data_IF_684267201602
#
_entry.id   IF_684267201602
#
_cell.length_a   1.000
_cell.length_b   1.000
_cell.length_c   1.000
_cell.angle_alpha   90.00
_cell.angle_beta   90.00
_cell.angle_gamma   90.00
#
_symmetry.space_group_name_H-M   'P 1'
#
loop_
_entity.id
_entity.type
_entity.pdbx_description
1 polymer ?
#
# COMPACT_ATOMS: atom_id res chain seq x y z
N UNK A 1 -7.52 -16.28 45.74
CA UNK A 1 -7.89 -17.49 44.59
C UNK A 1 -7.83 -18.87 45.05
N UNK A 2 -8.88 -19.05 45.41
CA UNK A 2 -8.65 -20.62 45.48
C UNK A 2 -8.40 -21.59 45.15
N UNK A 3 -7.18 -22.27 45.32
CA UNK A 3 -6.37 -23.65 44.47
C UNK A 3 -7.40 -24.25 43.52
N UNK A 4 -8.03 -24.41 42.55
CA UNK A 4 -8.78 -25.43 41.72
C UNK A 4 -7.85 -26.64 41.65
N UNK A 5 -7.83 -26.75 42.88
CA UNK A 5 -7.48 -28.52 42.73
C UNK A 5 -8.53 -29.77 42.73
N UNK A 6 -8.60 -30.55 41.67
CA UNK A 6 -9.72 -31.14 41.26
C UNK A 6 -8.91 -32.79 42.01
N UNK A 7 -9.07 -33.04 43.24
CA UNK A 7 -9.12 -34.36 44.04
C UNK A 7 -10.01 -35.49 43.55
N UNK A 8 -8.98 -36.55 42.63
CA UNK A 8 -9.94 -38.00 42.74
C UNK A 8 -9.72 -38.75 43.65
N UNK A 9 -10.36 -38.78 44.67
CA UNK A 9 -9.76 -39.57 45.76
C UNK A 9 -10.00 -40.97 45.56
N UNK A 10 -10.79 -41.37 44.59
CA UNK A 10 -10.95 -42.98 44.48
C UNK A 10 -9.99 -43.35 43.18
N UNK A 11 -9.11 -42.82 42.67
CA UNK A 11 -7.95 -43.06 41.55
C UNK A 11 -7.44 -44.32 41.90
N UNK A 12 -6.52 -44.39 43.04
CA UNK A 12 -6.14 -46.14 42.79
C UNK A 12 -6.68 -47.09 42.82
N UNK A 13 -8.36 -47.18 43.62
CA UNK A 13 -9.45 -48.25 43.96
C UNK A 13 -9.80 -48.41 42.58
N UNK A 14 -10.06 -47.26 42.04
CA UNK A 14 -10.70 -47.25 40.14
C UNK A 14 -9.56 -47.97 39.05
N UNK A 15 -8.36 -47.66 39.71
CA UNK A 15 -7.19 -48.11 38.74
C UNK A 15 -6.54 -49.29 38.43
N UNK A 16 -6.85 -50.01 40.17
CA UNK A 16 -7.14 -51.42 40.24
C UNK A 16 -8.24 -52.33 40.02
N UNK A 17 -9.56 -51.66 40.37
CA UNK A 17 -10.85 -52.07 39.63
C UNK A 17 -10.74 -52.45 37.81
N UNK A 18 -10.22 -51.50 37.30
CA UNK A 18 -10.03 -51.14 36.35
C UNK A 18 -9.23 -52.75 35.50
N UNK A 19 -7.63 -52.65 36.24
CA UNK A 19 -6.92 -53.30 35.87
C UNK A 19 -7.66 -54.94 35.65
N UNK A 20 -7.96 -55.69 37.14
CA UNK A 20 -8.76 -56.45 37.07
C UNK A 20 -9.35 -56.98 36.11
N UNK A 21 -10.49 -56.02 36.00
CA UNK A 21 -11.54 -56.26 34.80
C UNK A 21 -11.21 -56.39 33.30
N UNK A 22 -9.82 -55.27 33.21
CA UNK A 22 -9.12 -55.90 31.72
C UNK A 22 -8.48 -57.01 31.54
N UNK A 23 -8.24 -57.45 33.19
CA UNK A 23 -7.33 -58.87 33.05
C UNK A 23 -8.31 -60.25 32.86
N UNK A 24 -9.73 -59.74 33.82
CA UNK A 24 -10.60 -60.82 33.22
C UNK A 24 -11.37 -60.91 31.75
N UNK A 25 -11.66 -59.86 31.07
CA UNK A 25 -12.02 -59.47 29.86
C UNK A 25 -11.06 -60.17 28.82
N UNK A 26 -9.71 -60.35 29.03
CA UNK A 26 -8.73 -60.20 28.00
C UNK A 26 -8.30 -61.90 28.04
N UNK A 27 -8.79 -62.61 29.21
CA UNK A 27 -8.58 -63.79 29.63
C UNK A 27 -10.04 -64.75 29.08
N UNK A 28 -10.98 -64.15 28.62
CA UNK A 28 -12.96 -64.77 28.39
C UNK A 28 -12.37 -65.35 27.02
N UNK A 29 -12.91 -66.86 26.89
CA UNK A 29 -12.70 -67.37 25.58
C UNK A 29 -14.16 -67.40 25.01
N UNK A 30 -14.31 -66.86 23.73
CA UNK A 30 -16.12 -66.96 23.29
C UNK A 30 -16.64 -67.78 22.88
N UNK A 31 -17.21 -68.39 22.98
CA UNK A 31 -18.22 -69.58 22.33
C UNK A 31 -19.49 -69.83 22.11
N UNK A 32 -20.34 -70.60 21.15
CA UNK A 32 -21.26 -69.35 20.55
C UNK A 32 -22.15 -69.92 21.86
N UNK A 33 -22.44 -70.79 22.97
CA UNK A 33 -23.38 -70.75 24.07
C UNK A 33 -22.75 -69.63 25.27
N UNK A 34 -21.77 -69.13 25.45
CA UNK A 34 -21.08 -67.51 26.59
C UNK A 34 -21.27 -66.46 25.76
N UNK A 35 -21.68 -66.30 24.28
CA UNK A 35 -21.50 -64.72 23.86
C UNK A 35 -22.52 -64.02 24.30
N UNK A 36 -23.67 -64.35 24.26
CA UNK A 36 -24.81 -63.60 25.09
C UNK A 36 -24.32 -63.13 26.36
N UNK A 37 -23.77 -63.94 27.08
CA UNK A 37 -23.11 -63.21 28.74
C UNK A 37 -22.14 -62.23 28.59
N UNK A 38 -21.14 -62.82 27.36
CA UNK A 38 -19.87 -61.93 27.28
C UNK A 38 -20.40 -60.88 26.92
N UNK A 39 -21.10 -60.45 25.85
CA UNK A 39 -21.58 -58.93 25.60
C UNK A 39 -22.32 -58.41 26.56
N UNK A 40 -23.08 -59.25 27.36
CA UNK A 40 -23.05 -58.26 28.57
C UNK A 40 -22.48 -57.67 29.44
N UNK A 41 -21.11 -58.15 29.93
CA UNK A 41 -19.84 -57.83 30.67
C UNK A 41 -19.67 -56.85 30.01
N UNK A 42 -19.28 -56.85 28.50
CA UNK A 42 -18.48 -55.92 27.94
C UNK A 42 -19.52 -54.29 27.69
N UNK A 43 -20.90 -54.66 27.53
CA UNK A 43 -21.85 -53.44 27.73
C UNK A 43 -22.01 -52.81 28.83
N UNK A 44 -21.83 -53.56 30.03
CA UNK A 44 -21.45 -53.30 31.95
C UNK A 44 -20.33 -52.31 32.06
N UNK A 45 -18.81 -52.80 31.11
CA UNK A 45 -17.21 -52.26 31.32
C UNK A 45 -17.85 -51.16 30.86
N UNK A 46 -17.94 -50.92 29.50
CA UNK A 46 -18.39 -49.59 28.79
C UNK A 46 -19.51 -48.42 29.53
N UNK A 47 -20.50 -49.32 29.94
CA UNK A 47 -21.36 -47.86 30.55
C UNK A 47 -20.54 -47.49 31.54
N UNK A 48 -19.79 -48.33 32.69
CA UNK A 48 -19.02 -47.98 34.00
C UNK A 48 -17.50 -46.60 33.65
N UNK A 49 -17.10 -47.35 32.51
CA UNK A 49 -16.00 -45.74 31.68
C UNK A 49 -16.89 -45.09 31.39
N UNK A 50 -17.89 -45.03 30.34
CA UNK A 50 -18.78 -43.59 29.92
C UNK A 50 -19.20 -43.46 31.55
N UNK A 51 -19.71 -43.39 32.18
CA UNK A 51 -19.78 -43.19 33.69
C UNK A 51 -18.88 -42.11 34.07
N UNK A 52 -17.45 -43.16 34.16
CA UNK A 52 -16.43 -42.21 34.75
C UNK A 52 -15.98 -40.86 33.51
N UNK A 53 -16.38 -40.38 31.94
CA UNK A 53 -15.88 -40.11 31.24
C UNK A 53 -16.93 -38.81 31.79
N UNK A 54 -17.79 -39.24 31.56
CA UNK A 54 -19.29 -37.88 31.81
C UNK A 54 -19.02 -37.41 33.04
N UNK A 55 -18.14 -37.86 34.32
CA UNK A 55 -18.41 -37.27 35.66
C UNK A 55 -16.96 -36.17 35.48
N UNK A 56 -16.15 -36.74 34.59
CA UNK A 56 -14.92 -35.82 33.78
C UNK A 56 -15.25 -34.39 33.41
N UNK A 57 -16.18 -34.58 32.37
CA UNK A 57 -16.87 -33.52 31.55
C UNK A 57 -17.63 -32.48 32.62
N UNK A 58 -18.66 -33.07 33.37
CA UNK A 58 -19.01 -32.07 34.61
C UNK A 58 -18.10 -31.65 35.56
N UNK A 59 -17.30 -32.38 36.09
CA UNK A 59 -16.40 -31.20 36.55
C UNK A 59 -15.11 -30.52 36.06
N UNK A 60 -14.92 -30.61 34.57
CA UNK A 60 -14.40 -29.47 33.66
C UNK A 60 -15.70 -28.44 33.18
N UNK A 61 -17.18 -28.73 33.24
CA UNK A 61 -17.98 -28.03 33.37
C UNK A 61 -18.32 -26.94 34.13
N UNK A 62 -18.54 -27.56 35.40
CA UNK A 62 -18.73 -26.92 37.01
C UNK A 62 -17.33 -25.80 37.01
N UNK A 63 -15.96 -26.26 36.67
CA UNK A 63 -14.79 -25.81 36.74
C UNK A 63 -14.87 -24.59 35.94
N UNK A 64 -15.56 -24.78 35.28
CA UNK A 64 -15.19 -23.46 33.51
C UNK A 64 -16.38 -22.40 33.82
N UNK A 65 -17.27 -22.35 34.67
CA UNK A 65 -18.62 -22.08 34.46
C UNK A 65 -18.24 -21.01 35.59
N UNK A 66 -17.68 -20.79 36.47
CA UNK A 66 -17.15 -19.57 37.22
C UNK A 66 -16.32 -19.14 36.30
N UNK A 67 -15.41 -19.31 35.71
CA UNK A 67 -14.61 -18.70 34.90
C UNK A 67 -15.20 -18.02 33.80
N UNK A 68 -16.01 -18.66 33.01
CA UNK A 68 -16.40 -17.87 32.21
C UNK A 68 -17.40 -16.89 32.43
N UNK A 69 -18.13 -16.58 33.85
CA UNK A 69 -18.39 -15.85 34.17
C UNK A 69 -17.91 -14.80 34.48
N UNK A 70 -16.62 -14.91 35.14
CA UNK A 70 -15.86 -13.53 35.53
C UNK A 70 -15.16 -13.03 34.22
N UNK A 71 -14.78 -13.82 33.13
CA UNK A 71 -14.17 -13.76 31.69
C UNK A 71 -15.58 -12.51 31.09
N UNK A 72 -16.72 -13.22 31.57
CA UNK A 72 -17.69 -12.11 30.63
C UNK A 72 -17.92 -11.10 31.61
N UNK A 73 -18.05 -10.94 32.70
CA UNK A 73 -17.79 -9.55 33.79
C UNK A 73 -16.81 -8.92 33.39
N UNK A 74 -15.47 -9.19 33.06
CA UNK A 74 -14.69 -8.47 32.81
C UNK A 74 -14.58 -7.98 31.28
N UNK A 75 -15.00 -8.74 30.53
CA UNK A 75 -15.54 -8.31 29.47
C UNK A 75 -16.43 -6.97 28.98
N UNK A 76 -17.62 -7.08 29.48
CA UNK A 76 -18.30 -6.01 30.28
C UNK A 76 -17.79 -4.91 30.50
N UNK A 77 -16.98 -4.91 31.85
CA UNK A 77 -16.61 -4.08 32.41
C UNK A 77 -15.06 -3.33 31.26
N UNK A 78 -14.60 -4.07 30.52
CA UNK A 78 -13.64 -3.85 29.67
C UNK A 78 -14.49 -3.01 28.53
N UNK A 79 -15.62 -3.10 28.25
CA UNK A 79 -16.61 -2.83 26.80
C UNK A 79 -16.67 -1.22 27.48
N UNK A 80 -17.36 -1.02 28.43
CA UNK A 80 -17.88 0.00 29.41
C UNK A 80 -16.66 1.06 28.89
N UNK A 81 -15.39 0.84 29.71
CA UNK A 81 -14.19 1.87 29.65
C UNK A 81 -14.03 1.97 27.74
N UNK A 82 -14.02 0.94 27.04
CA UNK A 82 -13.73 0.70 25.65
C UNK A 82 -14.46 2.22 25.36
N UNK A 83 -15.62 2.35 25.41
CA UNK A 83 -16.99 2.66 24.82
C UNK A 83 -16.68 4.50 24.95
N UNK A 84 -16.62 4.71 25.93
CA UNK A 84 -16.47 6.05 27.15
C UNK A 84 -15.01 6.58 26.11
N UNK A 85 -14.05 5.88 26.38
CA UNK A 85 -12.65 6.33 25.76
C UNK A 85 -12.39 6.22 24.16
N UNK A 86 -13.32 5.93 23.34
CA UNK A 86 -13.80 6.02 22.04
C UNK A 86 -14.38 7.55 22.02
N UNK A 87 -15.61 7.83 22.70
CA UNK A 87 -16.32 8.69 22.30
C UNK A 87 -15.16 10.06 23.02
N UNK A 88 -14.38 9.94 24.21
CA UNK A 88 -13.42 10.98 24.08
C UNK A 88 -12.45 10.78 23.72
N UNK A 89 -11.34 10.47 22.58
CA UNK A 89 -10.73 10.11 21.67
C UNK A 89 -11.38 10.68 20.50
N UNK A 90 -12.77 10.56 20.10
CA UNK A 90 -13.68 10.94 18.55
C UNK A 90 -13.96 12.94 19.18
N UNK A 91 -14.00 13.17 20.43
CA UNK A 91 -14.31 14.57 21.18
C UNK A 91 -12.76 15.19 20.62
N UNK A 92 -11.65 14.68 20.96
CA UNK A 92 -10.28 15.01 21.12
C UNK A 92 -10.32 16.02 18.85
N UNK A 93 -10.49 14.45 18.65
CA UNK A 93 -10.24 14.47 17.38
C UNK A 93 -10.76 15.79 16.18
N UNK A 94 -12.41 15.50 16.73
CA UNK A 94 -13.22 16.43 15.85
C UNK A 94 -12.79 18.11 16.68
N UNK A 95 -12.27 18.25 17.92
CA UNK A 95 -12.04 19.37 18.24
C UNK A 95 -10.80 19.85 17.22
N UNK A 96 -9.46 19.09 17.25
CA UNK A 96 -8.64 18.96 16.93
C UNK A 96 -8.68 19.88 15.33
N UNK A 97 -9.59 18.86 14.68
CA UNK A 97 -10.30 19.15 13.22
C UNK A 97 -10.71 20.51 12.87
N UNK A 98 -11.62 20.74 13.90
CA UNK A 98 -12.25 22.18 14.03
C UNK A 98 -11.02 23.19 14.16
N UNK A 99 -9.74 23.32 14.87
CA UNK A 99 -9.00 24.31 15.17
C UNK A 99 -8.08 24.21 13.53
N UNK A 100 -8.45 22.88 12.75
CA UNK A 100 -7.33 22.96 11.46
C UNK A 100 -8.01 23.61 10.70
N UNK A 101 -9.39 23.27 10.51
CA UNK A 101 -10.68 24.29 9.69
C UNK A 101 -10.77 25.47 9.90
N UNK A 102 -10.81 26.07 10.84
CA UNK A 102 -10.69 27.39 11.55
C UNK A 102 -9.00 28.45 11.07
N UNK A 103 -8.66 27.46 11.29
CA UNK A 103 -6.85 27.86 10.90
C UNK A 103 -7.18 27.98 9.52
N UNK A 104 -7.26 27.25 8.72
CA UNK A 104 -7.54 26.87 7.28
C UNK A 104 -8.33 27.81 6.81
N UNK A 105 -9.33 28.42 7.27
CA UNK A 105 -10.27 29.60 6.69
C UNK A 105 -9.49 30.55 6.63
N UNK A 106 -9.06 31.04 7.58
CA UNK A 106 -8.55 32.31 7.75
C UNK A 106 -7.19 32.73 7.57
N UNK A 107 -6.08 31.58 7.42
CA UNK A 107 -5.62 31.71 6.23
C UNK A 107 -5.88 31.79 4.45
N UNK A 108 -7.28 31.28 4.36
CA UNK A 108 -8.02 31.21 2.96
C UNK A 108 -8.14 33.11 2.90
N UNK A 109 -8.96 33.42 3.89
CA UNK A 109 -9.03 34.87 4.22
C UNK A 109 -8.18 35.62 3.99
N UNK A 110 -7.24 35.29 4.71
CA UNK A 110 -5.68 36.26 4.16
C UNK A 110 -5.05 36.25 3.14
N UNK A 111 -4.76 34.90 2.36
CA UNK A 111 -4.60 34.66 1.34
C UNK A 111 -5.22 35.48 -0.01
N UNK A 112 -6.54 35.33 0.12
CA UNK A 112 -7.55 36.41 -0.97
C UNK A 112 -7.47 37.72 -0.54
N UNK A 113 -6.96 38.40 0.46
CA UNK A 113 -6.83 39.42 0.29
C UNK A 113 -5.24 39.95 0.05
N UNK A 114 -4.11 39.24 -0.02
CA UNK A 114 -3.00 39.15 -0.40
C UNK A 114 -2.44 39.20 -1.58
N UNK A 115 -3.32 37.77 -2.42
CA UNK A 115 -2.93 38.09 -3.58
C UNK A 115 -3.73 38.86 -4.70
N UNK A 116 -4.55 39.47 -3.93
CA UNK A 116 -5.48 40.11 -4.93
C UNK A 116 -4.72 41.69 -5.17
N UNK A 117 -3.58 42.55 -4.03
CA UNK A 117 -2.15 42.86 -4.47
C UNK A 117 -1.76 42.46 -5.39
N UNK A 118 -1.63 41.69 -6.22
CA UNK A 118 -0.23 40.85 -7.05
C UNK A 118 -1.23 40.72 -8.31
N UNK A 119 -0.48 40.41 -9.40
CA UNK A 119 -1.07 39.63 -10.54
C UNK A 119 -0.94 38.53 -10.87
N UNK A 120 -0.54 37.96 -9.60
CA UNK A 120 -0.95 36.05 -9.29
C UNK A 120 -2.12 35.06 -9.35
N UNK A 121 -3.11 36.35 -9.06
CA UNK A 121 -4.33 35.45 -8.83
C UNK A 121 -5.12 34.30 -10.31
N UNK A 122 -4.53 34.62 -11.55
CA UNK A 122 -4.95 33.83 -12.84
C UNK A 122 -3.61 32.75 -12.79
N UNK A 123 -2.63 32.45 -11.55
CA UNK A 123 -1.41 31.72 -11.62
C UNK A 123 -1.99 30.44 -10.60
N UNK A 124 -1.88 31.15 -9.25
CA UNK A 124 -1.88 30.30 -8.09
C UNK A 124 -2.99 30.31 -7.43
N UNK A 125 -3.82 29.10 -7.09
CA UNK A 125 -4.72 29.16 -5.96
C UNK A 125 -4.55 28.74 -4.59
N UNK A 126 -5.06 29.08 -3.31
CA UNK A 126 -4.79 28.91 -2.08
C UNK A 126 -3.73 27.59 -1.97
N UNK A 127 -4.59 26.57 -2.33
CA UNK A 127 -3.98 24.97 -2.81
C UNK A 127 -2.45 25.03 -3.76
N UNK A 128 -2.10 26.11 -4.06
CA UNK A 128 -0.59 25.80 -4.25
C UNK A 128 0.41 26.72 -3.71
N UNK A 129 0.40 27.29 -2.68
CA UNK A 129 0.50 27.37 -1.42
C UNK A 129 0.56 26.77 -0.57
N UNK A 130 -0.47 26.52 -0.18
CA UNK A 130 -1.08 26.12 1.19
C UNK A 130 -0.51 24.02 1.46
N UNK A 131 0.32 23.90 2.55
CA UNK A 131 0.79 22.46 2.74
C UNK A 131 0.70 22.38 4.19
N UNK A 132 0.43 21.17 4.39
CA UNK A 132 -0.04 20.52 5.53
C UNK A 132 1.01 20.78 6.80
N UNK A 133 2.31 21.26 6.80
CA UNK A 133 3.14 22.07 8.12
C UNK A 133 2.35 23.17 8.54
N UNK A 134 1.62 24.10 7.23
CA UNK A 134 1.17 25.48 7.79
C UNK A 134 -0.05 25.07 9.01
N UNK A 135 -0.78 23.77 8.93
CA UNK A 135 -1.70 23.87 9.70
C UNK A 135 -1.06 22.85 10.99
N UNK A 136 -0.27 22.64 11.22
CA UNK A 136 0.14 22.23 12.06
C UNK A 136 0.44 23.55 13.08
N UNK A 137 0.33 22.92 14.63
CA UNK A 137 -0.47 23.19 15.99
C UNK A 137 1.10 23.97 16.58
N UNK A 138 2.16 24.00 15.92
CA UNK A 138 3.84 24.29 16.20
C UNK A 138 3.66 25.96 15.44
N UNK A 139 3.06 25.68 14.38
CA UNK A 139 3.87 26.95 13.64
C UNK A 139 2.33 27.63 13.68
N UNK A 140 2.67 29.15 14.09
CA UNK A 140 2.11 30.00 14.91
C UNK A 140 1.25 30.61 13.39
N UNK A 141 0.33 31.64 13.15
CA UNK A 141 0.19 32.37 12.29
C UNK A 141 0.56 33.25 11.58
N UNK A 142 1.14 34.03 12.44
CA UNK A 142 2.22 35.30 12.39
C UNK A 142 3.57 34.51 11.17
N UNK A 143 3.92 33.37 11.96
CA UNK A 143 4.91 32.58 10.44
C UNK A 143 4.87 32.00 9.45
N UNK A 144 3.40 31.20 9.73
CA UNK A 144 2.67 31.03 8.28
C UNK A 144 2.53 32.18 7.43
N UNK A 145 1.79 33.31 7.47
CA UNK A 145 1.77 34.49 7.23
C UNK A 145 2.84 35.28 6.45
N UNK A 146 3.94 35.00 7.04
CA UNK A 146 5.20 35.24 6.63
C UNK A 146 5.29 34.59 5.37
N UNK A 147 5.43 33.18 5.69
CA UNK A 147 6.34 32.32 4.40
C UNK A 147 5.07 32.69 3.27
N UNK A 148 3.74 32.76 3.52
CA UNK A 148 3.28 33.55 2.68
C UNK A 148 3.20 34.54 1.75
N UNK A 149 3.99 35.74 2.48
CA UNK A 149 4.28 36.87 1.56
C UNK A 149 5.27 36.28 0.68
N UNK A 150 6.39 35.55 1.64
CA UNK A 150 7.62 35.29 0.54
C UNK A 150 7.66 34.55 -0.15
N UNK A 151 6.30 33.85 -0.17
CA UNK A 151 5.94 33.13 -1.36
C UNK A 151 5.52 34.10 -2.80
N UNK A 152 4.48 34.42 -2.35
CA UNK A 152 3.96 35.51 -3.12
C UNK A 152 5.05 36.52 -4.01
N UNK A 153 5.72 37.64 -2.94
CA UNK A 153 6.77 37.96 -3.64
C UNK A 153 7.82 37.27 -4.47
N UNK A 154 8.19 35.86 -3.83
CA UNK A 154 9.32 35.12 -4.60
C UNK A 154 8.50 34.98 -6.23
N UNK A 155 7.38 34.71 -6.11
CA UNK A 155 6.45 34.00 -7.64
C UNK A 155 6.40 35.71 -8.78
N UNK A 156 6.02 36.54 -7.80
CA UNK A 156 5.91 38.26 -8.34
C UNK A 156 7.63 38.36 -9.65
N UNK A 157 8.53 38.61 -8.71
CA UNK A 157 10.27 38.27 -8.79
C UNK A 157 10.39 36.97 -9.74
N UNK A 158 10.04 36.25 -9.78
CA UNK A 158 10.68 34.90 -11.00
C UNK A 158 9.54 34.53 -12.27
N UNK A 159 8.36 35.16 -11.90
CA UNK A 159 7.69 35.21 -13.26
C UNK A 159 8.03 36.59 -14.24
N UNK A 160 8.56 37.97 -13.31
CA UNK A 160 9.01 38.93 -13.96
C UNK A 160 10.39 38.48 -14.65
N UNK A 161 10.90 37.22 -14.21
CA UNK A 161 12.04 36.69 -14.99
C UNK A 161 11.54 36.07 -16.13
N UNK A 162 10.99 35.25 -15.71
CA UNK A 162 9.99 34.19 -16.82
C UNK A 162 9.38 34.78 -17.80
N UNK A 163 8.35 36.17 -17.72
CA UNK A 163 8.29 36.93 -18.55
C UNK A 163 9.39 37.58 -19.74
N UNK A 164 10.80 37.69 -19.60
CA UNK A 164 11.39 38.32 -19.85
C UNK A 164 12.42 37.34 -20.97
N UNK A 165 11.71 36.09 -20.83
CA UNK A 165 13.17 34.51 -21.28
C UNK A 165 12.45 34.34 -22.77
N UNK A 166 13.27 33.81 -23.60
CA UNK A 166 12.71 33.69 -25.08
C UNK A 166 11.96 32.37 -24.84
N UNK A 167 11.90 31.45 -23.58
CA UNK A 167 11.01 30.27 -23.91
C UNK A 167 9.91 30.33 -22.97
N UNK A 168 9.65 31.94 -22.33
CA UNK A 168 8.44 32.19 -21.42
C UNK A 168 6.86 31.39 -21.21
N UNK A 169 6.55 30.96 -22.75
CA UNK A 169 5.50 30.13 -22.43
C UNK A 169 5.83 28.63 -22.01
N UNK A 170 6.58 28.19 -22.31
CA UNK A 170 7.15 26.55 -21.59
C UNK A 170 7.83 26.70 -20.26
N UNK A 171 8.60 28.08 -19.70
CA UNK A 171 8.69 28.17 -18.18
C UNK A 171 7.55 28.43 -17.60
N UNK A 172 6.15 29.46 -18.08
CA UNK A 172 5.34 29.33 -17.54
C UNK A 172 4.46 28.34 -16.67
N UNK A 173 4.63 27.32 -17.67
CA UNK A 173 3.56 25.98 -17.58
C UNK A 173 4.22 25.19 -16.49
N UNK A 174 5.86 24.84 -16.88
CA UNK A 174 6.79 24.29 -15.81
C UNK A 174 6.46 24.59 -14.54
N UNK A 175 6.74 26.42 -14.05
CA UNK A 175 6.77 26.97 -13.31
C UNK A 175 5.42 26.96 -12.51
N UNK A 176 4.56 26.73 -13.17
CA UNK A 176 3.13 26.76 -12.17
C UNK A 176 2.83 25.69 -11.60
N UNK A 177 3.66 24.67 -11.70
CA UNK A 177 3.61 22.95 -11.49
C UNK A 177 4.93 22.86 -10.26
N UNK A 178 5.96 23.45 -10.16
CA UNK A 178 7.12 23.50 -9.49
C UNK A 178 7.41 23.85 -8.70
N UNK A 179 6.50 25.43 -8.89
CA UNK A 179 7.13 26.76 -8.16
C UNK A 179 8.04 27.60 -8.12
N UNK A 180 8.91 26.72 -8.70
CA UNK A 180 10.67 26.87 -8.76
C UNK A 180 11.57 26.91 -9.74
N UNK A 181 11.97 28.40 -9.99
CA UNK A 181 12.75 29.00 -11.49
C UNK A 181 13.71 28.09 -11.61
N UNK A 182 14.63 27.91 -10.92
CA UNK A 182 15.87 27.00 -11.18
C UNK A 182 15.50 26.08 -11.64
N UNK A 183 14.80 25.06 -10.66
CA UNK A 183 13.97 23.88 -11.50
C UNK A 183 13.22 23.71 -13.07
N UNK A 184 12.61 24.75 -12.67
CA UNK A 184 11.88 24.93 -13.92
C UNK A 184 12.67 25.12 -15.78
N UNK A 185 13.57 26.12 -15.15
CA UNK A 185 15.05 26.19 -16.21
C UNK A 185 15.50 25.17 -16.71
N UNK A 186 15.74 24.35 -15.57
CA UNK A 186 16.83 23.07 -15.99
C UNK A 186 15.48 22.07 -16.59
N UNK A 187 14.72 21.69 -16.34
CA UNK A 187 13.14 20.82 -16.91
C UNK A 187 13.41 21.28 -18.51
N UNK A 188 13.27 22.71 -18.97
CA UNK A 188 12.65 23.55 -20.62
C UNK A 188 14.15 23.09 -20.86
N UNK A 189 15.19 23.87 -20.20
CA UNK A 189 16.41 23.22 -21.29
C UNK A 189 16.73 21.63 -21.35
N UNK A 190 16.72 21.02 -20.30
CA UNK A 190 16.90 19.71 -20.46
C UNK A 190 15.89 18.78 -21.35
N UNK A 191 14.63 19.43 -21.90
CA UNK A 191 13.75 18.75 -22.46
C UNK A 191 14.32 19.56 -24.26
N UNK A 192 14.32 20.91 -24.35
CA UNK A 192 15.19 20.97 -25.59
C UNK A 192 16.31 20.40 -25.78
N UNK A 193 17.19 20.04 -25.17
CA UNK A 193 18.14 19.15 -25.37
C UNK A 193 17.90 18.16 -25.93
N UNK A 194 16.82 17.08 -25.72
CA UNK A 194 16.72 15.72 -26.00
C UNK A 194 15.77 16.11 -27.04
N UNK A 195 15.08 16.78 -27.42
CA UNK A 195 14.45 16.94 -28.58
C UNK A 195 15.18 17.48 -29.81
N UNK A 196 16.57 18.17 -29.51
CA UNK A 196 17.70 18.76 -30.71
C UNK A 196 18.30 16.98 -30.60
N UNK A 197 18.51 16.12 -29.86
CA UNK A 197 18.68 14.97 -29.91
C UNK A 197 18.20 14.02 -30.78
N UNK A 198 16.79 14.20 -30.80
CA UNK A 198 16.12 13.43 -31.33
C UNK A 198 15.82 13.91 -32.66
N UNK A 199 15.84 15.63 -33.02
CA UNK A 199 16.02 15.81 -34.30
C UNK A 199 16.94 15.22 -35.20
N UNK A 200 18.30 15.36 -34.17
CA UNK A 200 19.53 15.16 -35.15
C UNK A 200 19.51 13.39 -35.71
N UNK A 201 18.98 12.39 -34.75
CA UNK A 201 19.02 11.19 -34.90
C UNK A 201 18.17 10.71 -35.95
N UNK A 202 16.95 11.43 -36.15
CA UNK A 202 16.18 11.21 -37.59
C UNK A 202 16.68 12.03 -38.40
N UNK A 203 17.42 12.91 -38.59
CA UNK A 203 17.98 13.66 -39.84
C UNK A 203 19.16 12.85 -40.45
N UNK A 204 20.01 12.02 -39.24
CA UNK A 204 21.05 11.39 -39.71
C UNK A 204 20.54 10.06 -40.22
N UNK A 205 19.40 9.48 -39.54
CA UNK A 205 18.29 7.98 -40.23
C UNK A 205 17.80 8.56 -41.60
N UNK A 206 17.78 9.92 -42.17
CA UNK A 206 16.95 10.15 -43.02
C UNK A 206 17.95 9.98 -44.47
N UNK A 207 19.21 10.44 -43.81
CA UNK A 207 20.32 11.11 -44.93
C UNK A 207 21.00 9.88 -45.17
N UNK A 208 20.78 8.72 -44.29
CA UNK A 208 21.63 7.09 -44.94
C UNK A 208 20.56 5.97 -45.66
N UNK A 209 19.44 6.92 -46.05
CA UNK A 209 18.89 6.10 -47.60
C UNK A 209 19.50 6.00 -48.80
N UNK A 210 20.67 5.13 -48.24
CA UNK A 210 20.86 5.00 -49.90
C UNK A 210 20.37 4.61 -51.00
N UNK A 211 19.96 5.36 -51.75
CA UNK A 211 19.00 4.74 -53.03
C UNK A 211 19.70 3.44 -54.07
N UNK A 212 19.21 2.25 -54.14
CA UNK A 212 19.83 1.27 -54.54
C UNK A 212 19.06 0.97 -55.80
N UNK A 213 19.46 1.16 -57.18
CA UNK A 213 19.16 0.41 -58.61
C UNK A 213 19.45 -0.49 -58.84
N UNK A 214 18.49 -1.44 -59.13
CA UNK A 214 18.92 -2.71 -59.84
C UNK A 214 18.44 -2.23 -61.11
N UNK A 215 19.59 -2.72 -62.33
CA UNK A 215 19.41 -3.20 -63.72
C UNK A 215 19.39 -4.23 -64.17
N UNK A 216 18.69 -4.77 -64.35
CA UNK A 216 18.53 -6.16 -65.28
C UNK A 216 18.62 -6.36 -66.55
N UNK A 217 19.84 -7.07 -67.51
CA UNK A 217 20.47 -6.64 -68.41
C UNK A 217 20.49 -8.10 -68.87
N UNK A 218 19.96 -8.71 -70.24
CA UNK A 218 20.10 -9.26 -70.48
C UNK A 218 21.08 -10.62 -72.14
N UNK A 219 21.92 -9.28 -72.01
CA UNK A 219 22.81 -9.80 -73.43
C UNK A 219 23.87 -9.62 -72.51
N UNK A 220 25.27 -10.70 -72.86
CA UNK A 220 26.51 -9.78 -72.36
C UNK A 220 26.93 -8.85 -73.27
N UNK A 221 27.02 -8.83 -74.31
CA UNK A 221 27.28 -7.61 -75.35
C UNK A 221 26.54 -5.76 -74.28
N UNK A 222 25.77 -6.10 -73.62
CA UNK A 222 25.56 -5.35 -73.59
C UNK A 222 25.87 -4.89 -71.53
N UNK A 223 25.60 -5.84 -71.10
CA UNK A 223 26.52 -5.98 -70.12
C UNK A 223 27.81 -5.61 -70.07
N UNK A 224 28.43 -5.64 -70.89
CA UNK A 224 30.24 -5.57 -70.86
C UNK A 224 30.05 -3.90 -71.33
N UNK A 225 28.75 -3.55 -72.29
CA UNK A 225 29.19 -2.01 -72.27
C UNK A 225 28.38 -0.82 -71.15
N UNK A 226 27.75 -1.89 -70.13
CA UNK A 226 27.48 -0.87 -68.67
C UNK A 226 29.00 -1.00 -68.23
N UNK A 227 29.17 -2.07 -67.84
CA UNK A 227 30.30 -2.01 -66.41
C UNK A 227 31.80 -1.64 -66.79
N UNK A 228 32.00 -1.44 -68.66
CA UNK A 228 32.85 -0.46 -69.23
C UNK A 228 32.50 0.93 -68.47
N UNK A 229 31.03 1.55 -68.84
CA UNK A 229 30.45 3.11 -68.61
C UNK A 229 30.30 2.66 -67.20
N UNK A 230 30.04 1.95 -66.50
CA UNK A 230 30.46 2.38 -64.76
C UNK A 230 31.86 2.39 -64.41
N UNK A 231 32.79 1.97 -65.29
CA UNK A 231 34.08 1.92 -64.03
C UNK A 231 34.31 2.89 -64.94
N UNK A 232 34.34 3.53 -66.31
CA UNK A 232 34.77 4.93 -66.85
C UNK A 232 33.97 6.13 -65.79
N UNK A 233 33.14 6.03 -65.65
CA UNK A 233 32.27 6.99 -64.50
C UNK A 233 32.40 6.86 -63.44
N UNK A 234 33.55 6.29 -62.58
CA UNK A 234 33.65 5.71 -61.24
C UNK A 234 32.34 5.64 -60.50
N UNK A 235 31.63 4.87 -61.17
CA UNK A 235 30.07 5.00 -60.29
C UNK A 235 30.27 3.22 -59.24
N UNK A 236 30.11 2.83 -58.42
CA UNK A 236 30.10 2.35 -57.56
C UNK A 236 29.11 0.65 -57.89
N UNK A 237 29.49 -0.29 -58.22
CA UNK A 237 28.70 -1.38 -58.71
C UNK A 237 29.12 -2.40 -58.24
N UNK A 238 27.87 -3.54 -58.15
CA UNK A 238 28.00 -4.89 -58.07
C UNK A 238 27.38 -5.78 -58.80
N UNK A 239 27.70 -6.65 -59.43
CA UNK A 239 27.02 -7.89 -60.34
C UNK A 239 26.68 -9.21 -59.33
N UNK A 240 25.38 -9.23 -59.22
CA UNK A 240 24.63 -10.08 -58.56
C UNK A 240 24.70 -11.42 -59.17
#
# INVERSE_FOLDING_TARGET
MTRGEVKFQSYEKLKLEAMEIAGFISQMEVTDENVKTVKKVLARVNKAVKQLNDRRIEIKKAINEPYEVFNSQVKEIESIVKEADEIVRSQVRNLEEQERQKKTEELKEIWDLRIAQYDLARIFDFEDWLTSKHLNKSESMSKVEKDMTDFLEKSERDLEVIRKHEDCNELMLVYKEEKDLAMSLQIVSEKKRLLQEQEEILKDSEVEKTEKFIFEVFTEKDAKLIELLMKENDIDYRRI
#
